data_IF_677769723809
#
_entry.id   IF_677769723809
#
_cell.length_a   1.000
_cell.length_b   1.000
_cell.length_c   1.000
_cell.angle_alpha   90.00
_cell.angle_beta   90.00
_cell.angle_gamma   90.00
#
_symmetry.space_group_name_H-M   'P 1'
#
loop_
_entity.id
_entity.type
_entity.pdbx_description
1 polymer ?
#
# COMPACT_ATOMS: atom_id res chain seq x y z
N UNK A 1 -27.98 53.57 -23.95
CA UNK A 1 -28.13 52.06 -24.49
C UNK A 1 -26.78 51.63 -25.24
N UNK A 2 -25.46 52.30 -24.62
CA UNK A 2 -24.28 51.45 -24.48
C UNK A 2 -24.01 51.10 -22.86
N UNK A 3 -24.44 51.33 -22.09
CA UNK A 3 -24.50 50.75 -20.44
C UNK A 3 -25.40 49.49 -20.13
N UNK A 4 -26.13 49.36 -20.81
CA UNK A 4 -27.21 48.14 -21.13
C UNK A 4 -26.41 47.03 -21.99
N UNK A 5 -25.86 47.41 -23.30
CA UNK A 5 -24.98 46.50 -23.97
C UNK A 5 -23.49 45.61 -23.03
N UNK A 6 -22.83 46.74 -22.32
CA UNK A 6 -22.30 46.13 -21.84
C UNK A 6 -21.87 45.39 -20.27
N UNK A 7 -23.32 45.70 -19.44
CA UNK A 7 -24.10 44.75 -18.52
C UNK A 7 -24.36 43.35 -19.30
N UNK A 8 -24.70 43.11 -20.58
CA UNK A 8 -25.36 41.77 -21.07
C UNK A 8 -23.89 40.92 -21.40
N UNK A 9 -22.77 41.94 -21.98
CA UNK A 9 -21.67 41.24 -22.24
C UNK A 9 -21.05 40.56 -20.50
N UNK A 10 -21.16 41.06 -20.00
CA UNK A 10 -20.50 40.96 -18.08
C UNK A 10 -21.37 39.60 -18.23
N UNK A 11 -22.92 39.75 -18.11
CA UNK A 11 -23.57 38.57 -17.69
C UNK A 11 -23.23 37.21 -18.50
N UNK A 12 -22.88 37.31 -19.62
CA UNK A 12 -22.48 36.30 -20.62
C UNK A 12 -21.19 35.58 -20.39
N UNK A 13 -20.36 36.28 -20.16
CA UNK A 13 -19.11 36.08 -19.43
C UNK A 13 -19.30 35.51 -18.49
N UNK A 14 -19.61 35.92 -17.18
CA UNK A 14 -20.22 35.13 -16.03
C UNK A 14 -20.85 33.65 -16.40
N UNK A 15 -21.61 33.81 -17.05
CA UNK A 15 -22.29 32.52 -17.53
C UNK A 15 -21.20 31.50 -18.27
N UNK A 16 -20.48 31.68 -19.15
CA UNK A 16 -19.38 30.89 -19.74
C UNK A 16 -18.29 30.99 -18.46
N UNK A 17 -17.93 31.63 -18.03
CA UNK A 17 -16.92 31.17 -16.83
C UNK A 17 -17.51 30.28 -16.24
N UNK A 18 -18.76 30.16 -15.38
CA UNK A 18 -19.87 29.12 -14.47
C UNK A 18 -19.31 28.20 -15.35
N UNK A 19 -20.33 27.62 -16.55
CA UNK A 19 -19.90 26.72 -17.14
C UNK A 19 -18.51 26.39 -17.15
N UNK A 20 -17.86 27.06 -17.86
CA UNK A 20 -16.25 26.35 -17.85
C UNK A 20 -15.84 25.65 -16.62
N UNK A 21 -16.23 26.43 -15.44
CA UNK A 21 -15.56 25.67 -13.99
C UNK A 21 -16.07 24.73 -13.91
N UNK A 22 -17.73 24.80 -14.09
CA UNK A 22 -18.48 23.51 -13.87
C UNK A 22 -18.09 22.44 -14.86
N UNK A 23 -17.55 22.98 -15.98
CA UNK A 23 -17.20 21.54 -16.94
C UNK A 23 -15.67 21.00 -16.72
N UNK A 24 -14.90 21.81 -15.80
CA UNK A 24 -13.56 21.70 -15.70
C UNK A 24 -14.14 20.84 -14.35
N UNK A 25 -14.67 20.92 -13.18
CA UNK A 25 -15.05 20.19 -12.17
C UNK A 25 -15.50 18.75 -12.50
N UNK A 26 -16.35 18.85 -13.38
CA UNK A 26 -16.98 17.71 -13.85
C UNK A 26 -16.12 16.65 -14.44
N UNK A 27 -14.95 17.60 -15.56
CA UNK A 27 -13.70 16.41 -16.07
C UNK A 27 -13.05 16.26 -14.63
N UNK A 28 -12.75 17.03 -13.98
CA UNK A 28 -12.03 16.42 -13.00
C UNK A 28 -12.17 15.68 -12.06
N UNK A 29 -14.04 15.45 -12.11
CA UNK A 29 -14.76 14.17 -11.18
C UNK A 29 -14.50 13.02 -12.14
N UNK A 30 -13.89 12.95 -13.58
CA UNK A 30 -14.06 11.81 -14.39
C UNK A 30 -12.68 11.31 -14.90
N UNK A 31 -11.38 11.86 -14.02
CA UNK A 31 -10.20 11.45 -14.48
C UNK A 31 -10.06 10.33 -13.52
N UNK A 32 -9.78 9.08 -14.47
CA UNK A 32 -9.27 8.13 -13.64
C UNK A 32 -7.71 8.64 -13.68
N UNK A 33 -7.16 8.05 -11.87
CA UNK A 33 -6.26 7.86 -11.99
C UNK A 33 -5.58 6.59 -12.43
N UNK A 34 -4.53 6.90 -12.93
CA UNK A 34 -3.61 5.57 -13.61
C UNK A 34 -2.94 5.37 -12.48
N UNK A 35 -3.06 4.17 -11.78
CA UNK A 35 -2.29 3.70 -10.91
C UNK A 35 -1.34 2.41 -11.23
N UNK A 36 -0.27 1.86 -11.15
CA UNK A 36 0.97 1.16 -11.96
C UNK A 36 0.40 -0.07 -10.93
N UNK A 37 0.67 -1.27 -11.85
CA UNK A 37 -0.19 -2.81 -11.21
C UNK A 37 0.31 -3.24 -9.77
N UNK A 38 1.45 -2.79 -8.87
CA UNK A 38 1.56 -3.16 -7.88
C UNK A 38 1.15 -1.89 -6.71
N UNK A 39 0.73 -1.34 -7.10
CA UNK A 39 0.38 0.18 -6.31
C UNK A 39 -0.40 -0.23 -5.13
N UNK A 40 -0.09 0.19 -3.96
CA UNK A 40 -0.59 0.71 -2.63
C UNK A 40 -1.66 1.84 -2.82
N UNK A 41 -3.33 1.14 -2.48
CA UNK A 41 -3.97 2.33 -2.89
C UNK A 41 -4.40 2.67 -1.25
N UNK A 42 -4.30 4.14 -0.81
CA UNK A 42 -4.45 5.02 0.12
C UNK A 42 -5.91 5.57 0.57
N UNK A 43 -6.83 5.41 1.01
CA UNK A 43 -8.39 5.96 1.10
C UNK A 43 -8.36 6.86 2.22
N UNK A 44 -7.88 8.09 2.73
CA UNK A 44 -8.34 9.06 3.87
C UNK A 44 -9.36 9.02 4.43
N UNK A 45 -9.86 8.95 5.02
CA UNK A 45 -11.10 9.41 6.02
C UNK A 45 -10.77 10.52 6.74
N UNK A 46 -11.68 11.09 7.16
CA UNK A 46 -12.00 12.12 8.27
C UNK A 46 -12.41 12.04 9.51
N UNK A 47 -12.46 11.13 9.98
CA UNK A 47 -12.68 10.62 11.13
C UNK A 47 -12.06 9.09 11.49
N UNK A 48 -11.90 8.94 12.57
CA UNK A 48 -11.48 7.23 12.91
C UNK A 48 -12.02 5.81 12.70
N UNK A 49 -11.63 5.11 12.12
CA UNK A 49 -12.57 4.10 11.69
C UNK A 49 -12.40 3.00 12.44
N UNK A 50 -12.89 2.28 12.72
CA UNK A 50 -13.27 1.30 13.96
C UNK A 50 -12.79 -0.28 13.21
N UNK A 51 -12.07 -1.10 13.21
CA UNK A 51 -11.65 -1.94 12.38
C UNK A 51 -12.06 -3.27 12.82
N UNK A 52 -13.17 -3.46 12.21
CA UNK A 52 -14.37 -4.77 12.56
C UNK A 52 -14.71 -5.35 11.12
N UNK A 53 -15.74 -6.20 11.00
CA UNK A 53 -16.38 -7.21 10.34
C UNK A 53 -16.88 -6.16 9.66
N UNK A 54 -17.78 -5.56 10.32
CA UNK A 54 -18.85 -4.37 8.95
C UNK A 54 -17.71 -3.63 8.42
N UNK A 55 -16.86 -2.77 8.94
CA UNK A 55 -15.89 -1.88 8.18
C UNK A 55 -15.52 -2.76 6.97
N UNK A 56 -15.06 -4.38 7.36
CA UNK A 56 -14.22 -5.38 5.67
C UNK A 56 -15.47 -5.37 5.14
N UNK A 57 -16.51 -5.68 5.70
CA UNK A 57 -17.74 -6.28 4.33
C UNK A 57 -18.05 -4.66 3.49
N UNK A 58 -17.91 -3.20 4.29
CA UNK A 58 -17.87 -2.14 3.55
C UNK A 58 -17.70 -1.72 2.45
N UNK A 59 -16.35 -2.26 2.23
CA UNK A 59 -14.95 -2.12 1.35
C UNK A 59 -15.34 -3.02 0.32
N UNK A 60 -15.39 -3.04 -1.07
CA UNK A 60 -15.09 -3.48 -2.49
C UNK A 60 -14.39 -2.87 -2.97
N UNK A 61 -13.69 -4.09 -3.76
CA UNK A 61 -13.38 -3.78 -4.95
C UNK A 61 -13.56 -4.64 -6.37
N UNK A 62 -13.95 -3.95 -7.38
CA UNK A 62 -14.73 -4.44 -8.82
C UNK A 62 -13.84 -4.47 -9.88
N UNK A 63 -14.03 -4.98 -10.92
CA UNK A 63 -13.35 -4.92 -11.92
C UNK A 63 -14.72 -3.72 -12.98
N UNK A 64 -14.37 -3.18 -14.11
CA UNK A 64 -15.39 -2.90 -14.81
C UNK A 64 -16.28 -3.77 -15.45
N UNK A 65 -16.03 -5.29 -15.48
CA UNK A 65 -17.31 -6.46 -15.32
C UNK A 65 -18.02 -6.70 -14.38
N UNK A 66 -17.89 -5.87 -13.34
CA UNK A 66 -18.42 -5.75 -12.62
C UNK A 66 -17.99 -7.00 -11.03
N UNK A 67 -16.98 -7.62 -11.71
CA UNK A 67 -16.51 -9.07 -10.92
C UNK A 67 -15.71 -8.56 -9.29
N UNK A 68 -15.72 -9.41 -8.45
CA UNK A 68 -15.05 -8.98 -7.45
C UNK A 68 -13.68 -9.20 -7.14
N UNK A 69 -12.45 -8.50 -6.87
CA UNK A 69 -11.27 -8.40 -6.75
C UNK A 69 -10.90 -8.73 -5.68
N UNK A 70 -10.09 -9.78 -5.12
CA UNK A 70 -9.66 -9.89 -3.97
C UNK A 70 -8.45 -9.08 -3.48
N UNK A 71 -8.24 -8.59 -2.34
CA UNK A 71 -7.48 -7.26 -2.21
C UNK A 71 -7.30 -7.65 -1.04
N UNK A 72 -6.60 -6.89 -0.07
CA UNK A 72 -5.80 -7.15 1.28
C UNK A 72 -6.08 -5.72 1.49
N UNK A 73 -7.05 -5.73 2.25
CA UNK A 73 -7.48 -4.18 2.90
C UNK A 73 -7.48 -4.14 4.37
N UNK A 74 -6.34 -2.60 4.90
CA UNK A 74 -6.04 -2.81 5.81
C UNK A 74 -6.26 -1.34 6.59
N UNK A 75 -5.61 -0.86 8.27
CA UNK A 75 -6.05 0.26 8.64
C UNK A 75 -4.39 0.49 8.95
N UNK A 76 -4.49 2.25 8.63
CA UNK A 76 -3.30 2.95 9.04
C UNK A 76 -3.16 2.97 10.46
N UNK A 77 -1.96 3.19 11.08
CA UNK A 77 -1.83 3.21 12.50
C UNK A 77 -2.58 4.48 13.02
N UNK A 78 -3.00 5.58 12.57
CA UNK A 78 -3.83 6.66 13.13
C UNK A 78 -5.45 6.35 12.89
N UNK A 79 -5.37 5.13 12.46
CA UNK A 79 -7.04 4.80 11.86
C UNK A 79 -8.01 5.87 11.43
N UNK A 80 -7.17 6.57 10.52
CA UNK A 80 -7.55 7.62 9.48
C UNK A 80 -7.61 7.33 8.29
N UNK A 81 -6.90 6.44 7.65
CA UNK A 81 -6.66 5.90 6.37
C UNK A 81 -6.49 4.58 6.13
N UNK A 82 -7.42 3.89 5.40
CA UNK A 82 -8.13 2.46 4.73
C UNK A 82 -6.85 2.62 3.67
N UNK A 83 -5.84 1.88 3.89
CA UNK A 83 -4.88 1.22 2.88
C UNK A 83 -5.42 -0.47 1.91
N UNK A 84 -5.05 -0.36 0.67
CA UNK A 84 -5.58 -1.40 0.35
C UNK A 84 -4.56 -1.87 -1.12
N UNK A 85 -3.87 -3.22 -0.36
CA UNK A 85 -2.41 -3.96 -0.96
C UNK A 85 -2.97 -4.59 -2.66
N UNK A 86 -2.37 -4.45 -3.76
CA UNK A 86 -2.92 -5.12 -4.96
C UNK A 86 -3.31 -6.61 -4.66
N UNK A 87 -3.90 -7.46 -5.50
CA UNK A 87 -3.91 -8.83 -5.61
C UNK A 87 -2.76 -9.19 -5.65
N UNK A 88 -2.41 -10.58 -5.02
CA UNK A 88 -0.98 -11.03 -5.57
C UNK A 88 -0.60 -11.38 -6.90
N UNK A 89 -1.60 -11.37 -7.45
CA UNK A 89 -0.50 -11.32 -9.12
C UNK A 89 -0.73 -9.38 -9.81
N UNK A 90 -0.87 -8.57 -8.71
CA UNK A 90 -1.39 -7.44 -9.12
C UNK A 90 -2.83 -7.13 -10.13
N UNK A 91 -2.79 -5.75 -10.54
CA UNK A 91 -4.08 -5.44 -10.79
C UNK A 91 -3.83 -5.72 -12.70
N UNK A 92 -4.65 -6.15 -13.13
CA UNK A 92 -4.69 -6.14 -14.72
C UNK A 92 -4.54 -5.14 -15.34
N UNK A 93 -3.11 -4.96 -16.13
CA UNK A 93 -3.58 -3.75 -17.33
C UNK A 93 -4.63 -3.21 -17.99
N UNK A 94 -4.88 -2.27 -18.03
CA UNK A 94 -5.62 -1.35 -19.27
C UNK A 94 -6.96 -2.30 -18.33
N UNK A 95 -7.05 -2.51 -17.35
CA UNK A 95 -8.77 -3.29 -16.70
C UNK A 95 -8.98 -1.74 -15.72
N UNK A 96 -10.22 -1.03 -15.67
CA UNK A 96 -10.88 -0.28 -14.98
C UNK A 96 -11.46 -1.18 -13.37
N UNK A 97 -10.95 -0.06 -12.11
CA UNK A 97 -11.57 -0.67 -11.09
C UNK A 97 -11.98 0.07 -10.48
N UNK A 98 -12.85 -0.30 -9.51
CA UNK A 98 -13.89 0.42 -8.76
C UNK A 98 -14.17 -0.01 -7.22
N UNK A 99 -13.50 0.69 -6.42
CA UNK A 99 -13.47 0.67 -4.61
C UNK A 99 -14.13 1.39 -4.38
N UNK A 100 -15.22 0.65 -3.76
CA UNK A 100 -16.20 1.29 -2.81
C UNK A 100 -16.27 1.37 -1.68
N UNK A 101 -16.30 2.37 -0.61
CA UNK A 101 -15.89 2.82 0.92
C UNK A 101 -17.69 2.59 0.74
N UNK A 102 -18.45 1.50 1.41
CA UNK A 102 -20.19 2.28 1.68
C UNK A 102 -20.35 3.19 2.94
N UNK A 103 -21.32 3.44 3.03
CA UNK A 103 -21.88 4.31 4.21
C UNK A 103 -22.00 4.11 5.58
N UNK A 104 -22.09 2.26 5.02
CA UNK A 104 -21.85 1.49 6.49
C UNK A 104 -20.58 0.86 7.32
N UNK A 105 -19.67 1.78 6.74
CA UNK A 105 -18.27 1.63 7.77
C UNK A 105 -18.42 2.49 8.75
N UNK A 106 -17.84 1.59 9.51
CA UNK A 106 -18.15 1.82 11.17
C UNK A 106 -16.83 2.79 11.51
N UNK A 107 -17.48 3.88 11.87
CA UNK A 107 -16.46 5.38 11.99
C UNK A 107 -16.72 5.95 13.52
N UNK A 108 -15.64 5.99 14.42
CA UNK A 108 -16.15 6.68 16.05
C UNK A 108 -16.38 8.07 15.65
N UNK A 109 -17.77 8.50 16.29
CA UNK A 109 -18.27 9.68 16.06
C UNK A 109 -18.17 10.23 14.71
N UNK A 110 -18.45 9.80 13.83
CA UNK A 110 -18.19 10.34 12.44
C UNK A 110 -19.25 9.14 11.95
N UNK A 111 -19.89 9.66 10.69
CA UNK A 111 -20.59 8.66 9.61
C UNK A 111 -20.57 9.53 8.31
N UNK A 112 -20.10 8.55 7.40
CA UNK A 112 -20.34 9.30 5.57
C UNK A 112 -21.90 9.20 5.31
N UNK A 113 -22.06 10.69 4.80
CA UNK A 113 -23.31 10.65 4.07
C UNK A 113 -23.48 10.18 2.73
N UNK A 114 -22.68 9.40 1.65
CA UNK A 114 -22.61 8.59 0.36
C UNK A 114 -21.19 7.91 1.08
N UNK A 115 -21.91 7.19 -0.25
CA UNK A 115 -20.06 6.15 -0.76
C UNK A 115 -19.47 6.52 -1.13
N UNK A 116 -18.24 6.42 -0.68
CA UNK A 116 -16.76 7.26 -1.15
C UNK A 116 -16.44 5.81 -2.58
N UNK A 117 -16.50 6.25 -4.05
CA UNK A 117 -15.83 5.58 -5.08
C UNK A 117 -14.72 6.04 -5.42
N UNK A 118 -13.68 5.43 -5.53
CA UNK A 118 -12.06 5.90 -6.31
C UNK A 118 -12.20 5.02 -7.37
N UNK A 119 -12.13 5.42 -8.22
CA UNK A 119 -12.02 5.07 -9.67
C UNK A 119 -10.68 5.17 -10.15
N UNK A 120 -10.01 3.61 -10.93
CA UNK A 120 -8.30 3.77 -11.75
C UNK A 120 -8.71 2.96 -12.44
N UNK A 121 -7.83 3.36 -13.29
CA UNK A 121 -6.91 2.19 -14.79
C UNK A 121 -5.62 2.00 -14.18
N UNK A 122 -5.73 0.62 -14.29
CA UNK A 122 -4.26 0.19 -14.31
C UNK A 122 -3.54 -0.09 -15.16
N UNK A 123 -1.96 0.02 -14.60
CA UNK A 123 -1.27 0.34 -15.98
C UNK A 123 0.28 -0.44 -15.59
N UNK A 124 0.54 -1.88 -16.77
CA UNK A 124 2.28 -1.94 -16.04
C UNK A 124 2.88 -1.28 -16.03
N UNK A 125 3.44 -1.75 -15.26
CA UNK A 125 5.16 -1.36 -14.68
C UNK A 125 6.31 -2.32 -15.19
N UNK A 126 6.67 -2.20 -15.93
CA UNK A 126 7.84 -2.76 -16.44
C UNK A 126 9.10 -2.73 -15.37
N UNK A 127 9.47 -2.96 -13.98
CA UNK A 127 10.09 -2.98 -13.12
C UNK A 127 10.74 -4.18 -13.30
N UNK A 128 12.55 -3.69 -13.14
CA UNK A 128 13.52 -4.80 -13.08
C UNK A 128 13.25 -5.58 -11.96
N UNK A 129 14.06 -7.12 -12.03
CA UNK A 129 14.11 -7.57 -10.80
C UNK A 129 14.94 -7.35 -10.00
N UNK A 130 14.67 -6.80 -8.78
CA UNK A 130 15.70 -6.27 -7.86
C UNK A 130 16.70 -6.95 -7.85
N UNK A 131 17.86 -6.93 -7.10
CA UNK A 131 19.40 -7.69 -7.18
C UNK A 131 19.67 -7.05 -5.54
N UNK A 132 19.68 -8.61 -4.89
CA UNK A 132 20.35 -8.80 -3.94
C UNK A 132 22.18 -8.23 -3.84
N UNK A 133 22.47 -7.62 -3.32
CA UNK A 133 23.58 -6.85 -2.83
C UNK A 133 24.59 -6.86 -1.78
N UNK A 134 25.73 -7.62 -1.64
CA UNK A 134 26.45 -7.57 -0.44
C UNK A 134 27.25 -6.25 -0.28
N UNK A 135 27.03 -5.38 0.40
CA UNK A 135 27.73 -4.36 0.95
C UNK A 135 26.56 -3.55 1.98
N UNK A 136 27.66 -2.81 2.67
CA UNK A 136 27.13 -1.71 3.97
C UNK A 136 25.95 -1.29 3.46
N UNK A 137 24.81 -1.06 4.39
CA UNK A 137 23.61 -0.32 4.26
C UNK A 137 23.89 0.95 4.79
N UNK A 138 23.08 1.59 3.57
CA UNK A 138 22.94 3.38 3.59
C UNK A 138 21.31 3.55 3.88
N UNK A 139 21.32 4.40 4.96
CA UNK A 139 20.56 5.01 5.09
C UNK A 139 19.21 4.96 3.98
N UNK A 140 18.11 4.63 4.37
CA UNK A 140 17.10 4.57 3.33
C UNK A 140 17.03 3.38 2.55
N UNK A 141 17.86 2.22 2.52
CA UNK A 141 18.23 1.18 2.31
C UNK A 141 16.87 -0.19 2.51
N UNK A 142 16.79 -0.62 1.96
CA UNK A 142 15.73 -2.27 2.45
C UNK A 142 17.28 -2.88 2.20
N UNK A 143 17.12 -3.24 3.78
CA UNK A 143 18.17 -5.08 3.67
C UNK A 143 16.89 -6.04 4.23
N UNK A 144 17.33 -6.78 3.64
CA UNK A 144 17.06 -8.43 4.21
C UNK A 144 18.39 -9.04 4.39
N UNK A 145 17.48 -10.66 5.30
CA UNK A 145 18.66 -11.55 5.65
C UNK A 145 17.42 -12.58 5.24
N UNK A 146 18.33 -13.73 4.75
CA UNK A 146 18.14 -14.82 4.31
C UNK A 146 17.72 -16.28 5.36
N UNK A 147 16.55 -16.66 5.76
CA UNK A 147 16.72 -17.87 6.69
C UNK A 147 15.44 -18.92 6.05
N UNK A 148 15.58 -20.43 7.25
CA UNK A 148 14.69 -21.08 6.79
C UNK A 148 14.18 -21.99 7.70
N UNK A 149 12.70 -21.84 7.50
CA UNK A 149 11.47 -22.78 8.57
C UNK A 149 11.06 -23.90 8.10
N UNK A 150 11.39 -25.22 8.82
CA UNK A 150 10.50 -26.38 7.57
C UNK A 150 11.01 -26.38 6.63
N UNK A 151 12.00 -25.93 6.08
CA UNK A 151 12.15 -26.65 4.30
C UNK A 151 12.22 -25.17 4.22
N UNK A 152 11.03 -24.18 4.14
CA UNK A 152 10.85 -23.67 3.48
C UNK A 152 11.68 -22.37 3.50
N UNK A 153 12.38 -21.38 2.90
CA UNK A 153 13.24 -20.55 2.38
C UNK A 153 12.74 -19.19 2.19
N UNK A 154 12.98 -18.18 3.33
CA UNK A 154 12.35 -16.79 2.82
C UNK A 154 13.49 -15.80 3.52
N UNK A 155 13.45 -14.40 3.09
CA UNK A 155 14.04 -13.28 3.71
C UNK A 155 12.67 -12.68 4.39
N UNK A 156 13.58 -12.05 5.48
CA UNK A 156 13.17 -11.20 6.50
C UNK A 156 13.51 -10.06 5.87
N UNK A 157 12.94 -8.76 5.67
CA UNK A 157 12.93 -7.28 4.98
C UNK A 157 13.01 -6.31 6.02
N UNK A 158 13.54 -5.00 6.18
CA UNK A 158 13.37 -3.93 6.77
C UNK A 158 13.95 -2.96 6.01
N UNK A 159 13.37 -1.57 6.30
CA UNK A 159 14.33 -0.49 5.89
C UNK A 159 15.20 0.26 6.91
N UNK A 160 16.66 -0.03 6.60
CA UNK A 160 17.39 1.23 7.58
C UNK A 160 17.34 2.28 7.83
N UNK A 161 17.51 2.91 9.17
CA UNK A 161 16.93 4.01 9.34
C UNK A 161 18.69 5.15 9.81
N UNK A 162 19.79 4.19 9.71
CA UNK A 162 21.37 4.73 10.02
C UNK A 162 21.58 4.02 11.78
N UNK A 163 22.76 4.59 12.04
CA UNK A 163 22.73 4.10 13.44
C UNK A 163 22.74 2.29 13.98
N UNK A 164 22.83 1.45 13.08
CA UNK A 164 21.84 -0.08 13.40
C UNK A 164 21.03 -0.12 13.50
N UNK A 165 20.24 0.67 12.98
CA UNK A 165 18.61 0.76 13.12
C UNK A 165 17.89 0.50 11.89
N UNK A 166 16.42 -0.25 12.11
CA UNK A 166 15.85 -0.91 11.04
C UNK A 166 14.55 -0.80 11.36
N UNK A 167 13.41 0.13 10.40
CA UNK A 167 12.31 -0.13 10.36
C UNK A 167 11.50 -1.48 9.74
N UNK A 168 11.23 -2.31 10.69
CA UNK A 168 10.15 -3.61 10.13
C UNK A 168 9.78 -4.73 10.54
N UNK A 169 8.43 -4.86 9.87
CA UNK A 169 7.41 -5.91 10.69
C UNK A 169 9.03 -7.13 11.91
N UNK A 170 8.36 -6.87 13.01
CA UNK A 170 8.55 -8.15 14.00
C UNK A 170 7.83 -8.14 14.98
N UNK A 171 7.54 -9.63 15.85
CA UNK A 171 7.23 -9.93 17.24
C UNK A 171 8.46 -10.08 18.21
N UNK A 172 8.22 -9.88 19.81
CA UNK A 172 9.34 -10.32 20.20
C UNK A 172 9.31 -11.85 20.88
N UNK A 173 8.34 -12.31 20.81
CA UNK A 173 7.23 -13.77 21.00
C UNK A 173 7.50 -14.31 19.85
N UNK A 174 7.95 -14.31 18.90
CA UNK A 174 7.58 -14.92 17.55
C UNK A 174 6.36 -15.12 17.11
N UNK A 175 4.81 -14.66 17.72
CA UNK A 175 3.56 -14.65 17.00
C UNK A 175 3.05 -13.68 16.62
N UNK A 176 2.70 -14.17 15.34
CA UNK A 176 1.73 -13.46 14.17
C UNK A 176 1.03 -12.49 14.61
N UNK A 177 0.35 -12.87 16.17
CA UNK A 177 -0.71 -11.78 16.35
C UNK A 177 0.06 -10.35 17.08
N UNK A 178 1.10 -10.84 17.70
CA UNK A 178 1.81 -9.43 17.72
C UNK A 178 3.16 -8.61 17.23
N UNK A 179 2.67 -9.65 15.84
CA UNK A 179 3.80 -8.91 14.88
C UNK A 179 2.96 -7.13 14.44
N UNK A 180 4.48 -6.50 14.53
CA UNK A 180 4.28 -4.75 14.06
C UNK A 180 5.26 -4.75 13.53
N UNK A 181 4.91 -2.92 12.77
CA UNK A 181 5.92 -2.31 12.28
C UNK A 181 6.73 -2.08 13.36
N UNK A 182 8.13 -1.81 13.51
CA UNK A 182 8.70 -1.35 14.90
C UNK A 182 10.25 -1.02 14.59
N UNK A 183 10.78 0.17 15.04
CA UNK A 183 11.79 0.90 15.00
C UNK A 183 13.07 -0.02 15.52
N UNK A 184 13.60 -1.25 15.34
CA UNK A 184 14.49 -1.87 16.11
C UNK A 184 16.07 -2.02 16.17
N UNK A 185 17.19 -2.59 16.84
CA UNK A 185 18.44 -2.51 16.31
C UNK A 185 18.33 -3.52 15.13
N UNK A 186 19.35 -3.50 14.17
CA UNK A 186 19.82 -4.59 13.43
C UNK A 186 19.80 -6.43 14.15
N UNK A 187 20.87 -6.35 15.26
CA UNK A 187 20.42 -7.61 15.88
C UNK A 187 19.37 -7.44 16.68
N UNK A 188 18.90 -8.41 17.21
CA UNK A 188 19.07 -9.51 16.69
C UNK A 188 18.43 -10.17 15.05
N UNK A 189 17.92 -9.46 14.69
CA UNK A 189 16.66 -10.08 13.63
C UNK A 189 17.30 -9.98 12.32
N UNK A 190 18.71 -9.38 12.20
CA UNK A 190 19.50 -9.29 11.06
C UNK A 190 20.38 -9.86 11.38
N UNK A 191 21.10 -10.87 11.30
CA UNK A 191 22.50 -11.40 11.35
C UNK A 191 23.49 -11.00 10.83
N UNK A 192 24.54 -10.28 11.56
CA UNK A 192 25.77 -9.39 11.07
C UNK A 192 26.70 -10.40 9.68
N UNK A 193 27.06 -10.21 9.15
CA UNK A 193 27.21 -10.87 7.96
C UNK A 193 26.58 -11.70 7.00
N UNK A 194 25.08 -11.95 7.38
CA UNK A 194 24.35 -12.50 6.80
C UNK A 194 22.86 -11.50 5.58
N UNK A 195 22.89 -10.33 6.14
CA UNK A 195 21.77 -9.13 5.66
C UNK A 195 22.40 -9.03 3.90
N UNK A 196 21.48 -8.33 3.22
CA UNK A 196 22.08 -7.97 2.06
C UNK A 196 21.39 -6.90 1.84
N UNK A 197 21.40 -5.76 0.88
CA UNK A 197 21.00 -4.74 0.46
C UNK A 197 19.98 -5.19 -0.68
N UNK A 198 18.60 -5.05 -1.01
CA UNK A 198 17.79 -5.62 -1.45
C UNK A 198 18.18 -3.77 -2.62
N UNK A 199 18.59 -4.10 -3.96
CA UNK A 199 18.89 -3.03 -4.96
C UNK A 199 17.59 -3.03 -5.81
N UNK A 200 17.14 -2.17 -5.74
CA UNK A 200 15.77 -2.08 -6.55
C UNK A 200 15.85 -0.95 -8.02
N UNK A 201 17.41 -0.29 -8.22
CA UNK A 201 17.86 0.41 -9.71
C UNK A 201 16.48 1.19 -9.92
N UNK A 202 15.84 1.69 -11.02
CA UNK A 202 15.28 2.45 -11.42
C UNK A 202 13.61 2.53 -10.83
N UNK A 203 13.42 1.25 -10.31
CA UNK A 203 11.96 1.21 -9.18
C UNK A 203 12.19 2.06 -8.39
N UNK A 204 13.47 2.64 -7.39
CA UNK A 204 13.45 3.48 -6.83
C UNK A 204 12.72 4.94 -7.00
N UNK A 205 11.27 4.74 -6.41
CA UNK A 205 10.46 6.38 -6.62
C UNK A 205 11.09 7.45 -5.59
N UNK A 206 11.35 7.27 -4.27
CA UNK A 206 11.63 7.72 -3.32
C UNK A 206 13.20 8.28 -2.86
N UNK A 207 13.53 9.11 -2.18
CA UNK A 207 14.56 9.86 -1.62
C UNK A 207 14.84 8.46 -0.32
N UNK A 208 16.38 8.35 0.02
CA UNK A 208 16.22 7.85 1.23
C UNK A 208 15.31 8.52 2.40
N UNK A 209 14.94 10.01 2.92
CA UNK A 209 14.31 10.62 3.51
C UNK A 209 13.13 10.14 3.66
N UNK A 210 12.69 10.37 2.16
CA UNK A 210 11.20 10.14 1.90
C UNK A 210 10.87 8.81 2.11
N UNK A 211 11.85 7.51 1.86
CA UNK A 211 11.81 5.96 2.34
C UNK A 211 11.44 6.34 3.69
N UNK A 212 12.43 6.64 4.64
CA UNK A 212 12.91 6.30 5.64
C UNK A 212 11.35 7.34 6.48
N UNK A 213 10.77 8.38 6.00
CA UNK A 213 9.71 8.62 6.02
C UNK A 213 8.06 8.24 7.00
N UNK A 214 7.81 7.49 4.83
CA UNK A 214 7.24 6.90 4.81
C UNK A 214 6.97 5.69 5.78
N UNK A 215 8.20 4.92 6.10
CA UNK A 215 8.63 3.84 6.46
C UNK A 215 8.17 3.96 8.30
N UNK A 216 8.53 5.13 8.33
CA UNK A 216 8.42 5.90 9.95
C UNK A 216 6.61 6.20 10.14
N UNK A 217 5.78 6.54 9.04
CA UNK A 217 4.29 6.84 8.96
C UNK A 217 3.89 5.44 9.36
N UNK A 218 4.21 4.46 9.24
CA UNK A 218 3.58 2.82 9.59
C UNK A 218 3.89 2.39 10.71
N UNK A 219 4.53 2.90 11.84
CA UNK A 219 5.13 2.39 13.06
C UNK A 219 4.07 1.92 13.76
N UNK A 220 3.92 1.28 14.20
CA UNK A 220 2.60 0.55 15.19
C UNK A 220 1.59 -0.45 14.49
N UNK A 221 1.81 -0.64 13.24
CA UNK A 221 0.97 -0.98 12.49
C UNK A 221 1.06 -2.70 12.83
N UNK A 222 -0.38 -3.04 12.68
CA UNK A 222 -0.28 -5.04 13.05
C UNK A 222 -0.92 -5.59 11.92
N UNK A 223 -1.04 -4.91 10.85
CA UNK A 223 -1.82 -6.08 9.83
C UNK A 223 -0.53 -6.64 9.09
N UNK A 224 -0.26 -7.89 9.80
CA UNK A 224 1.07 -8.26 9.07
C UNK A 224 0.56 -9.28 8.48
N UNK A 225 0.60 -10.15 7.27
CA UNK A 225 0.30 -10.75 5.96
C UNK A 225 1.46 -12.07 5.48
N UNK A 226 1.83 -12.78 5.38
CA UNK A 226 2.79 -13.56 5.04
C UNK A 226 2.68 -13.26 3.21
N UNK A 227 1.40 -13.52 2.84
CA UNK A 227 1.17 -13.60 1.30
C UNK A 227 0.71 -12.37 1.04
N UNK A 228 0.25 -11.27 1.49
CA UNK A 228 -0.33 -10.42 1.25
C UNK A 228 -0.20 -8.43 1.69
N UNK A 229 1.02 -8.82 2.90
CA UNK A 229 1.42 -7.34 3.75
C UNK A 229 2.13 -7.97 4.59
N UNK A 230 3.34 -8.23 3.85
CA UNK A 230 4.73 -8.86 4.48
C UNK A 230 5.73 -7.65 4.75
N UNK A 231 7.06 -8.07 5.17
CA UNK A 231 8.61 -7.46 5.58
C UNK A 231 8.42 -6.84 3.83
N UNK A 232 8.88 -7.52 3.02
CA UNK A 232 8.78 -6.74 1.59
C UNK A 232 8.13 -6.00 1.12
N UNK A 233 6.39 -6.44 1.10
CA UNK A 233 5.42 -5.67 0.86
C UNK A 233 6.06 -4.19 1.35
N UNK A 234 5.81 -4.00 2.60
CA UNK A 234 6.42 -2.91 3.38
C UNK A 234 7.51 -1.81 2.90
N UNK A 235 8.70 -3.05 3.39
CA UNK A 235 9.67 -2.08 2.39
C UNK A 235 9.30 -2.02 1.19
N UNK A 236 9.86 -2.80 0.22
CA UNK A 236 9.18 -1.98 -1.02
C UNK A 236 8.41 -0.60 -1.21
N UNK A 237 7.00 -0.52 -0.55
CA UNK A 237 6.32 0.02 -0.25
C UNK A 237 6.92 1.06 0.02
N UNK A 238 7.65 1.37 0.70
CA UNK A 238 8.45 2.66 1.67
C UNK A 238 9.48 2.90 0.39
N UNK A 239 9.97 2.74 -0.44
CA UNK A 239 10.88 2.79 -1.26
C UNK A 239 10.14 3.51 -2.96
N UNK A 240 9.02 2.79 -3.02
CA UNK A 240 8.55 2.25 -4.33
C UNK A 240 7.40 3.32 -4.09
N UNK A 241 6.12 2.69 -3.47
CA UNK A 241 4.71 3.43 -3.23
C UNK A 241 3.91 1.75 -3.84
N UNK A 242 4.70 1.16 -4.17
CA UNK A 242 3.93 -0.73 -4.73
C UNK A 242 4.34 -1.28 -3.66
N UNK A 243 3.16 -2.21 -3.45
CA UNK A 243 2.94 -3.04 -2.32
C UNK A 243 3.42 -4.58 -3.21
N UNK A 244 4.35 -4.74 -3.50
CA UNK A 244 4.70 -5.96 -4.05
C UNK A 244 6.09 -6.99 -3.22
N UNK A 245 5.62 -7.96 -3.31
CA UNK A 245 6.56 -9.08 -2.93
C UNK A 245 7.23 -10.13 -4.05
N UNK A 246 8.52 -9.57 -4.12
CA UNK A 246 8.99 -10.75 -5.03
C UNK A 246 9.52 -11.78 -4.76
N UNK A 247 10.01 -12.32 -3.67
CA UNK A 247 9.79 -13.61 -3.27
C UNK A 247 8.24 -14.12 -3.16
N UNK A 248 7.29 -13.66 -2.97
CA UNK A 248 5.41 -14.26 -3.32
C UNK A 248 5.57 -14.80 -4.43
N UNK A 249 6.07 -13.68 -5.53
CA UNK A 249 5.65 -13.87 -7.36
C UNK A 249 6.64 -15.15 -7.85
N UNK A 250 7.51 -15.74 -6.88
CA UNK A 250 7.96 -16.92 -7.29
C UNK A 250 8.24 -18.26 -6.90
N UNK A 251 6.73 -18.02 -6.09
CA UNK A 251 6.65 -19.33 -5.18
C UNK A 251 5.48 -20.19 -6.00
N UNK A 252 5.94 -21.40 -6.09
CA UNK A 252 4.93 -22.85 -6.36
C UNK A 252 3.89 -22.54 -6.00
N UNK A 253 2.80 -23.57 -6.74
CA UNK A 253 1.56 -23.74 -5.78
C UNK A 253 1.54 -24.62 -4.50
N UNK A 254 2.53 -25.45 -4.58
CA UNK A 254 2.91 -26.05 -3.19
C UNK A 254 3.42 -25.52 -2.27
N UNK A 255 4.74 -24.19 -2.32
CA UNK A 255 4.97 -23.55 -1.79
C UNK A 255 3.74 -22.34 -0.97
N UNK A 256 3.02 -21.94 -1.56
CA UNK A 256 2.13 -21.16 -1.67
C UNK A 256 1.19 -22.19 -0.22
N UNK A 257 0.48 -23.32 -0.68
CA UNK A 257 0.14 -23.58 0.47
C UNK A 257 1.10 -24.28 1.40
N UNK A 258 2.36 -24.32 1.88
CA UNK A 258 2.96 -24.30 2.82
C UNK A 258 2.78 -23.27 3.54
N UNK A 259 2.96 -21.82 2.75
CA UNK A 259 3.17 -20.67 3.90
C UNK A 259 1.58 -20.42 4.19
N UNK A 260 0.55 -21.04 3.60
CA UNK A 260 -1.06 -20.61 3.90
C UNK A 260 -1.07 -21.73 5.21
N UNK A 261 -0.87 -23.06 5.23
CA UNK A 261 -0.44 -23.88 6.58
C UNK A 261 0.27 -22.87 7.24
N UNK A 262 1.39 -22.27 7.27
CA UNK A 262 2.21 -21.30 8.49
C UNK A 262 1.23 -20.49 9.00
N UNK A 263 0.51 -19.57 8.26
CA UNK A 263 -0.29 -18.75 8.59
C UNK A 263 -1.56 -19.86 9.64
N UNK A 264 -2.47 -20.61 8.92
CA UNK A 264 -3.12 -20.94 9.75
C UNK A 264 -2.66 -21.56 11.20
N UNK A 265 -1.66 -22.02 11.75
CA UNK A 265 -0.92 -22.51 12.61
C UNK A 265 -0.78 -20.63 13.39
N UNK A 266 -0.65 -19.60 12.96
CA UNK A 266 -0.01 -18.37 13.66
C UNK A 266 1.13 -18.07 13.69
N UNK A 267 2.03 -19.38 12.90
CA UNK A 267 3.78 -19.03 12.79
C UNK A 267 3.98 -17.82 12.00
N UNK A 268 4.95 -16.77 12.84
CA UNK A 268 5.53 -15.95 12.29
C UNK A 268 6.95 -16.47 11.64
N UNK A 269 7.32 -15.66 10.98
CA UNK A 269 8.73 -16.30 9.69
C UNK A 269 9.73 -14.87 9.79
N UNK A 270 10.00 -13.94 10.95
CA UNK A 270 10.96 -12.92 11.25
C UNK A 270 11.48 -13.08 12.26
#
# INVERSE_FOLDING_TARGET
MKRYRFFKIILLVLVIIVVYSSYKIYSAKNNFNDIYKYSEIQIPMNGKIIWDNSTVKSISVKNNNGQPIKVYAFLSPDKKTILINPPVEGYTENNLYYITISTNIHMKNYKIGKDKVVKFKAKDENLPTPKKVKREPEYGDIIGTTDKYMGYTYDHYGVYVGNNRVIHYCSTDGKVANTKIQETSISPYFRENKFFVLDLGNSAKFSANQTVKRARSRLGEKSYDLLQNNCEHFSVWAKTGNAKSYQIDKLSSEEIAQVRLFMTMGINLQ
#
